data_IF_688317631133
#
_entry.id   IF_688317631133
#
_cell.length_a   1.000
_cell.length_b   1.000
_cell.length_c   1.000
_cell.angle_alpha   90.00
_cell.angle_beta   90.00
_cell.angle_gamma   90.00
#
_symmetry.space_group_name_H-M   'P 1'
#
loop_
_entity.id
_entity.type
_entity.pdbx_description
1 polymer ?
#
# COMPACT_ATOMS: atom_id res chain seq x y z
N UNK A 1 6.15 15.45 5.93
CA UNK A 1 5.39 16.11 4.85
C UNK A 1 5.02 14.40 4.49
N UNK A 2 3.81 14.38 4.17
CA UNK A 2 3.37 13.09 3.97
C UNK A 2 3.28 12.72 2.80
N UNK A 3 3.28 11.01 2.56
CA UNK A 3 3.99 10.82 1.65
C UNK A 3 2.78 9.84 1.11
N UNK A 4 2.01 9.32 0.32
CA UNK A 4 1.22 7.92 -0.04
C UNK A 4 2.60 7.47 -1.57
N UNK A 5 2.47 6.02 -0.98
CA UNK A 5 3.05 5.33 -1.72
C UNK A 5 2.22 3.71 -2.01
N UNK A 6 2.61 3.53 -3.34
CA UNK A 6 1.81 2.19 -3.69
C UNK A 6 2.77 1.43 -4.81
N UNK A 7 2.55 -0.32 -4.40
CA UNK A 7 3.73 -0.87 -5.24
C UNK A 7 2.29 -2.26 -5.19
N UNK A 8 2.75 -2.68 -6.60
CA UNK A 8 1.96 -3.79 -6.67
C UNK A 8 2.87 -5.47 -6.79
N UNK A 9 2.18 -6.31 -6.23
CA UNK A 9 3.18 -7.96 -6.26
C UNK A 9 1.76 -9.26 -6.60
N UNK A 10 2.75 -10.26 -7.23
CA UNK A 10 2.10 -11.61 -7.05
C UNK A 10 1.80 -12.36 -5.70
N UNK A 11 1.04 -12.18 -4.74
CA UNK A 11 0.76 -13.14 -3.35
C UNK A 11 1.00 -14.58 -3.68
N UNK A 12 0.68 -14.93 -4.41
CA UNK A 12 0.33 -16.40 -5.18
C UNK A 12 2.47 -16.88 -4.57
N UNK A 13 2.67 -16.36 -6.16
CA UNK A 13 4.36 -16.45 -6.28
C UNK A 13 4.78 -15.85 -5.23
N UNK A 14 5.06 -14.71 -4.48
CA UNK A 14 5.47 -14.63 -3.14
C UNK A 14 5.33 -15.72 -2.10
N UNK A 15 3.96 -16.07 -2.04
CA UNK A 15 4.18 -17.29 -1.29
C UNK A 15 5.12 -18.10 -1.47
N UNK A 16 4.78 -19.12 -2.30
CA UNK A 16 5.46 -19.83 -3.13
C UNK A 16 7.29 -19.72 -2.55
N UNK A 17 7.96 -18.69 -3.41
CA UNK A 17 9.31 -18.40 -2.97
C UNK A 17 9.49 -18.24 -1.28
N UNK A 18 8.50 -17.68 -0.57
CA UNK A 18 8.83 -17.52 0.89
C UNK A 18 9.22 -18.77 1.28
N UNK A 19 8.04 -19.68 1.31
CA UNK A 19 7.57 -21.33 1.64
C UNK A 19 8.68 -21.97 1.20
N UNK A 20 9.43 -21.95 0.13
CA UNK A 20 9.95 -22.85 -0.29
C UNK A 20 11.80 -22.64 0.39
N UNK A 21 12.15 -20.89 0.84
CA UNK A 21 13.44 -20.80 1.24
C UNK A 21 13.30 -20.71 2.39
N UNK A 22 12.15 -20.34 3.22
CA UNK A 22 12.56 -20.36 4.47
C UNK A 22 11.55 -21.09 5.75
N UNK A 23 10.45 -22.14 5.19
CA UNK A 23 9.89 -23.11 5.41
C UNK A 23 10.71 -24.38 5.77
N UNK A 24 10.52 -24.90 6.49
CA UNK A 24 11.24 -26.40 6.97
C UNK A 24 10.61 -27.59 8.08
N UNK A 25 10.13 -28.48 7.92
CA UNK A 25 9.07 -29.12 8.26
C UNK A 25 7.47 -28.40 9.55
N UNK A 26 7.24 -27.57 8.46
CA UNK A 26 6.32 -26.93 8.86
C UNK A 26 6.75 -25.71 9.63
N UNK A 27 7.88 -25.44 9.41
CA UNK A 27 8.12 -24.40 10.77
C UNK A 27 9.08 -23.37 10.03
N UNK A 28 8.89 -22.17 10.99
CA UNK A 28 9.85 -21.11 10.12
C UNK A 28 11.10 -20.87 10.37
N UNK A 29 12.05 -20.84 9.88
CA UNK A 29 13.52 -20.90 9.98
C UNK A 29 13.75 -19.36 10.14
N UNK A 30 13.64 -18.90 11.34
CA UNK A 30 14.01 -17.01 11.89
C UNK A 30 15.61 -17.16 10.78
N UNK A 31 16.37 -17.83 10.85
CA UNK A 31 17.53 -17.55 10.43
C UNK A 31 17.95 -17.80 8.98
N UNK A 32 17.45 -18.45 8.25
CA UNK A 32 17.21 -18.23 6.84
C UNK A 32 16.30 -17.01 6.31
N UNK A 33 15.24 -16.63 6.92
CA UNK A 33 14.80 -15.05 6.79
C UNK A 33 15.41 -14.13 7.05
N UNK A 34 16.52 -14.36 8.28
CA UNK A 34 17.14 -13.02 8.72
C UNK A 34 18.55 -12.78 7.27
N UNK A 35 18.80 -13.90 7.00
CA UNK A 35 19.67 -14.10 5.88
C UNK A 35 19.71 -13.87 4.23
N UNK A 36 18.00 -14.58 4.50
CA UNK A 36 17.70 -13.76 2.96
C UNK A 36 17.09 -11.87 3.10
N UNK A 37 16.97 -11.51 4.45
CA UNK A 37 16.67 -10.18 4.41
C UNK A 37 17.73 -9.28 4.38
N UNK A 38 19.15 -9.76 4.90
CA UNK A 38 20.37 -9.07 4.98
C UNK A 38 20.92 -8.96 3.40
N UNK A 39 20.67 -10.49 2.37
CA UNK A 39 20.92 -10.35 1.08
C UNK A 39 20.05 -9.42 0.28
N UNK A 40 19.10 -9.22 0.40
CA UNK A 40 18.25 -8.23 -0.44
C UNK A 40 18.75 -6.79 0.04
N UNK A 41 18.70 -6.30 1.56
CA UNK A 41 19.30 -5.20 2.31
C UNK A 41 20.23 -4.79 1.52
N UNK A 42 21.54 -5.68 1.51
CA UNK A 42 22.35 -5.19 0.54
C UNK A 42 22.87 -5.11 -0.70
N UNK A 43 21.70 -5.69 -1.43
CA UNK A 43 21.93 -5.79 -2.96
C UNK A 43 20.64 -5.01 -3.41
N UNK A 44 19.78 -4.10 -3.20
CA UNK A 44 18.63 -3.50 -3.30
C UNK A 44 18.30 -3.07 -4.99
N UNK A 45 17.57 -3.77 -5.39
CA UNK A 45 16.98 -3.16 -6.43
C UNK A 45 16.21 -1.78 -6.43
N UNK A 46 16.26 -0.52 -6.97
CA UNK A 46 16.18 0.77 -7.46
C UNK A 46 14.42 0.48 -7.35
N UNK A 47 13.66 -0.12 -6.73
CA UNK A 47 12.36 -0.33 -6.52
C UNK A 47 12.20 -0.72 -5.11
N UNK A 48 12.66 -1.71 -5.04
CA UNK A 48 13.09 -2.45 -3.47
C UNK A 48 13.80 -0.97 -2.28
N UNK A 49 14.72 -0.45 -2.79
CA UNK A 49 15.40 0.61 -1.93
C UNK A 49 14.61 2.02 -2.16
N UNK A 50 13.10 2.02 -2.99
CA UNK A 50 12.44 3.09 -2.87
C UNK A 50 11.47 3.04 -1.52
N UNK A 51 10.67 1.56 -1.54
CA UNK A 51 10.26 0.92 -0.99
C UNK A 51 10.32 1.37 0.82
N UNK A 52 12.05 0.42 0.98
CA UNK A 52 12.51 0.19 2.06
C UNK A 52 13.29 1.82 2.76
N UNK A 53 13.12 3.01 1.75
CA UNK A 53 12.82 4.24 2.37
C UNK A 53 12.14 4.79 3.22
N UNK A 54 10.90 4.66 2.55
CA UNK A 54 9.90 4.66 2.70
C UNK A 54 9.15 4.25 4.11
N UNK A 55 9.28 2.97 3.86
CA UNK A 55 9.11 2.59 4.85
C UNK A 55 9.79 2.57 6.67
N UNK A 56 10.77 3.53 6.48
CA UNK A 56 11.58 3.83 7.42
C UNK A 56 12.80 3.17 7.82
N UNK A 57 12.96 2.18 6.61
CA UNK A 57 14.01 1.14 6.84
C UNK A 57 15.17 2.01 7.33
N UNK A 58 16.10 1.23 8.91
CA UNK A 58 17.39 1.52 9.45
C UNK A 58 17.88 0.49 9.67
N UNK A 59 19.20 0.37 8.85
CA UNK A 59 20.08 -1.18 8.62
C UNK A 59 20.67 -1.34 9.64
N UNK A 60 20.73 -0.10 10.63
CA UNK A 60 21.55 -0.75 11.88
C UNK A 60 20.36 -1.32 13.34
N UNK A 61 19.22 -1.15 12.89
CA UNK A 61 18.22 -1.82 13.77
C UNK A 61 17.51 -2.96 13.20
N UNK A 62 17.13 -3.02 12.11
CA UNK A 62 16.15 -3.86 10.97
C UNK A 62 17.16 -4.95 11.18
N UNK A 63 18.16 -5.15 10.49
CA UNK A 63 19.10 -5.95 10.18
C UNK A 63 20.13 -6.74 11.88
N UNK A 64 19.42 -6.07 12.74
CA UNK A 64 20.06 -6.89 14.15
C UNK A 64 19.77 -8.02 14.18
N UNK A 65 20.46 -9.15 14.73
CA UNK A 65 19.75 -10.37 14.57
C UNK A 65 19.08 -10.82 15.49
N UNK A 66 18.67 -10.30 16.40
CA UNK A 66 17.18 -10.03 17.53
C UNK A 66 15.84 -10.66 16.90
N UNK A 67 15.41 -11.62 17.28
CA UNK A 67 14.25 -12.71 16.72
C UNK A 67 12.86 -11.41 17.17
N UNK A 68 12.97 -10.13 17.57
CA UNK A 68 12.18 -9.50 17.76
C UNK A 68 11.71 -8.73 16.04
N UNK A 69 12.69 -8.16 15.03
CA UNK A 69 12.89 -8.13 14.14
C UNK A 69 11.73 -8.85 12.75
N UNK A 70 11.44 -9.89 13.38
CA UNK A 70 10.83 -10.78 12.16
C UNK A 70 9.69 -10.08 11.28
N UNK A 71 9.17 -9.02 11.41
CA UNK A 71 7.88 -8.10 10.82
C UNK A 71 9.02 -7.57 9.62
N UNK A 72 9.95 -6.85 10.30
CA UNK A 72 11.30 -6.15 9.47
C UNK A 72 11.57 -6.72 8.37
N UNK A 73 12.31 -8.00 8.32
CA UNK A 73 13.15 -8.83 7.99
C UNK A 73 11.62 -9.74 6.87
N UNK A 74 10.33 -9.80 7.14
CA UNK A 74 9.43 -9.92 6.55
C UNK A 74 9.04 -8.77 5.43
N UNK A 75 8.75 -7.84 5.91
CA UNK A 75 9.09 -6.70 5.06
C UNK A 75 9.87 -6.11 3.85
N UNK A 76 11.31 -6.85 4.39
CA UNK A 76 12.57 -6.23 3.49
C UNK A 76 12.23 -7.31 2.69
N UNK A 77 12.26 -8.57 2.78
CA UNK A 77 11.72 -9.68 1.63
C UNK A 77 10.37 -9.50 0.84
N UNK A 78 10.03 -9.10 1.30
CA UNK A 78 8.04 -8.72 0.62
C UNK A 78 8.85 -7.48 -0.55
N UNK A 79 9.35 -6.45 0.28
CA UNK A 79 9.73 -5.50 -0.74
C UNK A 79 11.18 -5.50 -1.89
N UNK A 80 11.69 -6.87 -2.15
CA UNK A 80 12.24 -7.45 -3.12
C UNK A 80 11.25 -7.94 -4.53
N UNK A 81 10.31 -8.33 -3.82
CA UNK A 81 9.08 -8.78 -4.99
C UNK A 81 7.99 -7.66 -5.59
N UNK A 82 8.43 -6.46 -5.22
CA UNK A 82 7.25 -5.31 -5.38
C UNK A 82 7.73 -4.41 -6.86
N UNK A 83 6.62 -4.48 -7.62
CA UNK A 83 6.89 -3.77 -8.49
C UNK A 83 5.79 -1.88 -8.22
N UNK A 84 6.69 -1.17 -8.79
CA UNK A 84 6.11 0.12 -8.62
C UNK A 84 4.72 0.34 -9.58
N UNK A 85 3.83 0.85 -8.57
CA UNK A 85 2.89 1.26 -9.22
C UNK A 85 2.02 2.74 -8.98
N UNK A 86 0.96 3.31 -9.58
CA UNK A 86 0.52 4.37 -9.14
C UNK A 86 0.20 5.16 -7.91
N UNK A 87 0.70 5.76 -7.46
CA UNK A 87 0.41 6.32 -5.90
C UNK A 87 -0.42 7.52 -5.97
N UNK A 88 -1.25 8.00 -5.19
CA UNK A 88 -1.55 9.73 -4.96
C UNK A 88 -0.55 9.91 -3.90
N UNK A 89 -0.93 11.17 -5.13
CA UNK A 89 0.01 12.91 -4.83
C UNK A 89 -0.66 13.45 -3.63
N UNK A 90 -0.08 14.34 -2.73
CA UNK A 90 -0.07 14.81 -1.13
C UNK A 90 -1.21 15.48 -1.78
N UNK A 91 -1.87 16.16 -3.09
CA UNK A 91 -2.91 17.22 -3.51
C UNK A 91 -4.08 15.62 -3.52
N UNK A 92 -3.61 14.74 -4.65
CA UNK A 92 -4.96 13.57 -4.43
C UNK A 92 -5.48 12.99 -3.26
N UNK A 93 -3.69 12.52 -2.43
CA UNK A 93 -4.71 12.11 -1.11
C UNK A 93 -5.87 12.79 -0.40
N UNK A 94 -5.25 14.08 -0.08
CA UNK A 94 -6.16 14.79 0.45
C UNK A 94 -7.88 14.93 -0.22
N UNK A 95 -7.72 15.07 -1.60
CA UNK A 95 -9.00 15.39 -2.25
C UNK A 95 -9.63 14.31 -2.36
N UNK A 96 -9.41 12.80 -2.25
CA UNK A 96 -10.21 11.73 -1.89
C UNK A 96 -10.55 11.47 -0.60
N UNK A 97 -9.51 11.75 0.50
CA UNK A 97 -10.12 11.68 2.01
C UNK A 97 -10.91 12.75 2.13
N UNK A 98 -11.36 13.62 1.55
CA UNK A 98 -11.93 14.67 1.71
C UNK A 98 -13.71 14.48 0.79
N UNK A 99 -13.48 14.32 -0.40
CA UNK A 99 -14.52 14.24 -0.84
C UNK A 99 -15.05 13.09 -1.28
N UNK A 100 -14.45 11.40 -0.95
CA UNK A 100 -15.52 10.11 -0.93
C UNK A 100 -16.25 10.18 -0.13
N UNK A 101 -16.46 10.89 1.20
CA UNK A 101 -17.89 10.87 2.17
C UNK A 101 -18.47 11.35 1.40
N UNK A 102 -18.69 12.90 1.11
CA UNK A 102 -19.95 13.51 0.08
C UNK A 102 -20.08 12.99 -1.17
N UNK A 103 -19.49 11.79 -1.47
CA UNK A 103 -20.30 10.93 -2.72
C UNK A 103 -20.89 9.85 -1.94
N UNK A 104 -20.91 9.50 -0.99
CA UNK A 104 -21.34 8.25 -0.74
C UNK A 104 -20.62 7.13 -0.59
N UNK A 105 -19.65 7.51 -0.19
CA UNK A 105 -18.47 6.14 0.28
C UNK A 105 -18.92 5.79 1.83
N UNK A 106 -18.50 4.78 2.04
CA UNK A 106 -18.42 4.43 3.24
C UNK A 106 -17.04 4.53 4.03
N UNK A 107 -17.13 4.77 5.37
CA UNK A 107 -15.23 5.21 5.86
C UNK A 107 -14.75 3.91 5.83
N UNK A 108 -14.93 2.90 5.37
CA UNK A 108 -14.38 1.91 5.74
C UNK A 108 -13.55 1.38 4.64
N UNK A 109 -14.13 1.64 3.41
CA UNK A 109 -14.31 1.59 1.78
C UNK A 109 -12.51 2.93 1.54
N UNK A 110 -13.44 4.00 2.19
CA UNK A 110 -12.21 5.10 2.08
C UNK A 110 -10.58 4.57 3.42
N UNK A 111 -11.01 4.58 4.03
CA UNK A 111 -9.85 3.78 4.76
C UNK A 111 -9.12 2.55 3.99
N UNK A 112 -9.90 1.72 3.47
CA UNK A 112 -9.50 0.45 2.86
C UNK A 112 -8.43 0.79 1.54
N UNK A 113 -9.19 2.12 0.80
CA UNK A 113 -8.60 2.84 -0.49
C UNK A 113 -7.07 3.16 -0.17
N UNK A 114 -7.36 3.96 1.21
CA UNK A 114 -5.72 4.87 1.14
C UNK A 114 -5.26 3.97 2.43
N UNK A 115 -5.13 3.37 3.09
CA UNK A 115 -4.17 2.78 4.06
C UNK A 115 -4.50 0.74 3.78
N UNK A 116 -5.00 0.54 2.87
CA UNK A 116 -5.67 -1.24 3.06
C UNK A 116 -5.49 -1.77 3.96
N UNK A 117 -6.01 -2.83 4.13
CA UNK A 117 -5.87 -3.90 4.81
C UNK A 117 -5.10 -4.12 5.73
N UNK A 118 -5.21 -4.55 6.99
CA UNK A 118 -3.74 -5.18 7.63
C UNK A 118 -2.65 -6.16 7.11
N UNK A 119 -1.70 -5.29 7.03
CA UNK A 119 -0.59 -6.50 6.28
C UNK A 119 -0.02 -7.66 7.29
N UNK A 120 -0.47 -7.72 8.30
CA UNK A 120 -0.08 -9.01 9.57
C UNK A 120 -1.14 -10.11 9.09
N UNK A 121 -2.62 -9.80 8.23
CA UNK A 121 -3.05 -10.92 7.72
C UNK A 121 -2.48 -11.64 6.46
N UNK A 122 -1.81 -10.64 5.78
CA UNK A 122 -1.33 -11.76 4.34
C UNK A 122 -0.29 -13.36 4.58
N UNK A 123 -0.01 -13.48 5.65
CA UNK A 123 0.85 -14.59 5.92
C UNK A 123 -0.43 -15.79 6.30
N UNK A 124 -1.47 -15.23 6.67
CA UNK A 124 -2.56 -16.07 7.32
C UNK A 124 -2.94 -16.41 6.29
N UNK A 125 -3.81 -15.51 5.46
CA UNK A 125 -4.33 -15.64 4.24
C UNK A 125 -3.81 -16.43 2.91
N UNK A 126 -2.70 -16.25 3.68
CA UNK A 126 -1.84 -17.88 1.70
C UNK A 126 -1.14 -18.59 2.77
N UNK A 127 -1.23 -19.15 3.90
CA UNK A 127 -1.04 -20.04 4.41
C UNK A 127 -0.16 -20.35 5.56
N UNK A 128 0.12 -19.09 6.36
CA UNK A 128 0.69 -19.51 7.64
C UNK A 128 0.02 -19.02 8.59
N UNK A 129 -0.71 -19.86 9.25
CA UNK A 129 -1.43 -19.80 10.33
C UNK A 129 -0.14 -19.94 11.46
N UNK A 130 0.52 -19.96 11.81
CA UNK A 130 1.25 -20.17 12.76
C UNK A 130 1.82 -18.33 13.11
N UNK A 131 2.42 -18.16 11.64
CA UNK A 131 2.81 -16.26 11.67
C UNK A 131 2.35 -15.66 11.92
N UNK A 132 2.66 -14.87 13.52
CA UNK A 132 2.12 -13.92 14.08
C UNK A 132 3.11 -12.55 14.16
N UNK A 133 2.67 -12.07 13.09
CA UNK A 133 3.38 -10.60 12.75
C UNK A 133 2.61 -9.48 13.67
N UNK A 134 3.26 -8.93 14.02
CA UNK A 134 2.31 -7.94 15.13
C UNK A 134 1.92 -6.57 14.96
N UNK A 135 3.44 -5.86 14.17
CA UNK A 135 3.29 -4.00 14.28
C UNK A 135 3.60 -4.26 12.44
N UNK A 136 2.96 -4.84 11.58
CA UNK A 136 3.18 -4.55 10.33
C UNK A 136 2.44 -3.40 9.90
N UNK A 137 1.59 -3.64 10.36
CA UNK A 137 0.34 -1.67 10.27
C UNK A 137 1.11 -0.82 10.81
N UNK A 138 1.90 -0.63 10.73
CA UNK A 138 2.38 0.45 10.98
C UNK A 138 3.40 1.29 9.56
N UNK A 139 3.84 0.12 9.31
CA UNK A 139 4.23 0.09 7.30
C UNK A 139 3.82 -0.12 6.63
N UNK A 140 2.35 -0.45 6.68
CA UNK A 140 1.33 0.33 5.57
C UNK A 140 0.32 -1.10 5.47
N UNK A 141 -0.33 -1.12 4.29
CA UNK A 141 -1.95 -2.03 4.42
C UNK A 141 -1.43 -2.51 3.10
N UNK A 142 -2.43 -3.19 2.50
CA UNK A 142 -2.40 -3.94 1.12
C UNK A 142 -3.95 -4.14 0.98
N UNK A 143 -4.29 -4.60 -0.23
CA UNK A 143 -5.81 -4.93 -1.01
C UNK A 143 -4.95 -6.08 -1.91
N UNK A 144 -6.14 -7.22 -1.32
CA UNK A 144 -6.43 -8.21 -2.51
C UNK A 144 -6.76 -7.74 -3.88
N UNK A 145 -6.80 -8.67 -4.81
CA UNK A 145 -7.14 -8.28 -6.28
C UNK A 145 -9.09 -8.24 -6.12
N UNK A 146 -9.61 -8.96 -5.35
CA UNK A 146 -11.72 -8.87 -5.34
C UNK A 146 -11.58 -7.34 -4.35
N UNK A 147 -10.76 -6.40 -3.81
CA UNK A 147 -10.69 -5.13 -2.97
C UNK A 147 -10.91 -4.52 -4.35
N UNK A 148 -9.21 -4.50 -4.84
CA UNK A 148 -9.14 -3.64 -6.29
C UNK A 148 -10.47 -3.49 -6.89
N UNK A 149 -10.89 -4.53 -7.13
CA UNK A 149 -12.08 -4.60 -7.99
C UNK A 149 -13.63 -4.06 -8.01
N UNK A 150 -13.36 -3.80 -6.25
CA UNK A 150 -14.80 -3.45 -6.09
C UNK A 150 -14.80 -2.02 -5.72
N UNK A 151 -12.97 -2.05 -4.88
CA UNK A 151 -13.15 -0.31 -4.90
C UNK A 151 -12.92 0.81 -5.69
N UNK A 152 -12.08 -0.24 -7.12
CA UNK A 152 -12.64 0.31 -8.73
C UNK A 152 -14.07 0.67 -9.00
N UNK A 153 -14.80 -0.36 -8.74
CA UNK A 153 -16.16 -0.54 -9.44
C UNK A 153 -16.76 0.85 -8.70
N UNK A 154 -16.17 0.62 -7.37
CA UNK A 154 -17.40 1.68 -6.49
C UNK A 154 -16.93 3.43 -6.97
N UNK A 155 -15.06 3.40 -7.53
CA UNK A 155 -15.02 4.65 -7.57
C UNK A 155 -15.43 5.07 -9.12
N UNK A 156 -15.65 4.23 -9.84
CA UNK A 156 -16.06 4.49 -11.67
C UNK A 156 -17.64 4.97 -11.66
N UNK A 157 -18.47 4.43 -10.21
CA UNK A 157 -19.55 4.82 -10.35
C UNK A 157 -19.77 6.59 -9.56
N UNK A 158 -18.98 6.82 -9.32
CA UNK A 158 -18.86 8.20 -9.10
C UNK A 158 -18.06 8.92 -9.46
N UNK A 159 -17.36 8.94 -10.84
CA UNK A 159 -16.37 9.34 -11.64
C UNK A 159 -17.02 10.54 -12.26
N UNK A 160 -17.99 11.16 -12.25
CA UNK A 160 -19.11 12.05 -12.95
C UNK A 160 -18.92 13.14 -11.74
N UNK A 161 -18.93 12.82 -10.15
CA UNK A 161 -18.63 13.48 -9.01
C UNK A 161 -17.44 14.33 -9.27
N UNK A 162 -16.14 14.14 -9.76
CA UNK A 162 -15.27 14.03 -9.74
C UNK A 162 -15.02 15.37 -11.17
N UNK A 163 -15.35 14.95 -12.28
CA UNK A 163 -15.43 15.49 -13.23
C UNK A 163 -16.55 16.81 -13.28
N UNK A 164 -17.60 16.67 -13.42
CA UNK A 164 -18.52 17.89 -12.65
C UNK A 164 -19.07 17.79 -11.25
N UNK A 165 -18.10 18.39 -10.61
CA UNK A 165 -18.03 18.26 -8.66
C UNK A 165 -19.40 19.16 -8.27
N UNK A 166 -20.33 18.52 -7.34
CA UNK A 166 -21.35 19.20 -6.79
C UNK A 166 -20.54 20.36 -6.00
N UNK A 167 -21.51 21.39 -5.73
CA UNK A 167 -21.09 22.48 -4.53
C UNK A 167 -20.43 22.61 -3.62
N UNK A 168 -21.19 21.28 -2.60
CA UNK A 168 -20.47 21.13 -1.92
C UNK A 168 -19.20 19.84 -1.47
N UNK A 169 -18.97 19.48 -2.85
CA UNK A 169 -17.29 18.61 -2.79
C UNK A 169 -17.01 20.09 -3.83
N UNK A 170 -16.84 21.36 -4.12
CA UNK A 170 -16.07 22.09 -4.49
C UNK A 170 -16.04 22.72 -3.06
N UNK A 171 -16.75 22.89 -1.86
CA UNK A 171 -16.87 23.51 -1.31
C UNK A 171 -15.55 22.78 0.38
N UNK A 172 -15.54 21.67 -0.08
CA UNK A 172 -14.95 21.04 0.81
C UNK A 172 -13.41 20.87 0.77
N UNK A 173 -13.08 21.41 -0.72
CA UNK A 173 -11.64 20.87 -0.84
C UNK A 173 -11.07 22.61 -1.28
N UNK A 174 -12.10 23.41 -0.97
CA UNK A 174 -12.13 24.96 -1.03
C UNK A 174 -10.69 25.48 -0.54
N UNK A 175 -10.64 25.51 0.71
CA UNK A 175 -9.59 26.26 1.46
C UNK A 175 -8.04 25.58 1.48
N UNK A 176 -8.28 23.84 0.65
CA UNK A 176 -6.90 23.30 0.64
C UNK A 176 -6.58 23.99 -0.59
N UNK A 177 -7.90 23.51 -1.82
CA UNK A 177 -7.03 24.32 -3.09
C UNK A 177 -6.73 25.83 -2.88
N UNK A 178 -6.95 26.65 -2.46
CA UNK A 178 -6.60 27.70 -2.36
C UNK A 178 -5.25 28.05 -1.55
N UNK A 179 -5.00 27.10 -0.41
CA UNK A 179 -3.32 26.81 0.01
C UNK A 179 -2.47 26.59 -1.10
N UNK A 180 -2.86 25.68 -1.60
CA UNK A 180 -1.86 25.19 -3.22
C UNK A 180 -2.05 26.24 -4.41
N UNK A 181 -2.66 27.12 -3.77
CA UNK A 181 -3.10 28.31 -5.49
C UNK A 181 -4.03 28.15 -6.43
N UNK A 182 -4.42 26.81 -6.05
CA UNK A 182 -4.95 26.75 -7.52
C UNK A 182 -6.73 26.61 -7.41
N UNK A 183 -7.47 26.25 -8.36
CA UNK A 183 -8.72 25.66 -8.52
C UNK A 183 -9.32 24.66 -7.66
N UNK A 184 -10.25 24.33 -7.56
CA UNK A 184 -10.97 22.39 -6.34
C UNK A 184 -10.84 22.11 -7.64
N UNK A 185 -11.54 22.21 -9.39
CA UNK A 185 -11.55 21.59 -10.29
C UNK A 185 -9.89 21.00 -10.73
N UNK A 186 -9.05 21.54 -10.70
CA UNK A 186 -8.06 21.51 -11.11
C UNK A 186 -7.28 20.18 -9.61
N UNK A 187 -7.82 20.18 -8.92
CA UNK A 187 -7.17 18.94 -7.65
C UNK A 187 -8.26 17.72 -8.33
N UNK A 188 -9.20 17.87 -8.24
CA UNK A 188 -10.36 16.88 -8.48
C UNK A 188 -10.03 15.48 -9.29
N UNK A 189 -9.58 16.07 -10.67
CA UNK A 189 -9.64 15.55 -11.97
C UNK A 189 -8.46 14.26 -11.59
N UNK A 190 -7.09 14.65 -11.43
CA UNK A 190 -5.93 14.38 -10.61
C UNK A 190 -6.36 13.57 -9.68
N UNK A 191 -6.83 13.71 -8.78
CA UNK A 191 -6.86 12.76 -8.00
C UNK A 191 -7.93 11.67 -8.02
N UNK A 192 -9.08 11.67 -8.35
CA UNK A 192 -9.95 10.91 -9.14
C UNK A 192 -9.00 9.51 -10.19
N UNK A 193 -7.97 10.33 -11.09
CA UNK A 193 -6.59 9.77 -12.12
C UNK A 193 -6.22 8.65 -11.26
N UNK A 194 -5.56 9.13 -10.53
CA UNK A 194 -4.46 8.60 -9.60
C UNK A 194 -4.92 6.97 -8.79
N UNK A 195 -5.99 7.54 -8.08
CA UNK A 195 -6.87 6.70 -7.49
C UNK A 195 -7.29 5.51 -8.55
N UNK A 196 -7.94 5.96 -9.49
CA UNK A 196 -8.21 5.01 -10.48
C UNK A 196 -7.04 4.28 -11.15
N UNK A 197 -5.85 4.69 -11.57
CA UNK A 197 -4.89 4.29 -11.94
C UNK A 197 -4.30 2.81 -11.20
N UNK A 198 -3.97 3.45 -10.22
CA UNK A 198 -3.44 2.80 -8.82
C UNK A 198 -3.64 1.20 -8.68
N UNK A 199 -5.67 1.64 -8.85
CA UNK A 199 -6.60 0.32 -8.25
C UNK A 199 -5.97 -0.82 -9.86
N UNK A 200 -6.06 0.05 -11.37
CA UNK A 200 -6.29 -0.94 -11.88
C UNK A 200 -4.94 -1.40 -12.63
N UNK A 201 -3.66 -0.99 -12.63
CA UNK A 201 -2.54 -1.54 -12.49
C UNK A 201 -2.44 -3.01 -11.50
N UNK A 202 -3.11 -2.42 -10.09
CA UNK A 202 -2.71 -3.39 -9.44
C UNK A 202 -3.69 -4.67 -10.34
N UNK A 203 -4.99 -4.40 -11.07
CA UNK A 203 -6.20 -4.86 -11.88
C UNK A 203 -5.20 -6.04 -13.27
N UNK A 204 -4.68 -4.97 -13.63
CA UNK A 204 -3.83 -5.50 -14.79
C UNK A 204 -3.02 -6.77 -15.23
N UNK A 205 -2.31 -6.39 -13.72
CA UNK A 205 -1.03 -6.94 -13.66
C UNK A 205 -1.87 -8.41 -12.63
N UNK A 206 -2.88 -8.73 -12.45
CA UNK A 206 -3.30 -9.84 -11.55
C UNK A 206 -2.48 -9.67 -10.06
N UNK A 207 -2.54 -8.52 -9.22
CA UNK A 207 -1.35 -8.82 -8.18
C UNK A 207 -2.12 -7.70 -6.79
N UNK A 208 -1.78 -8.16 -5.76
CA UNK A 208 -2.66 -7.94 -4.91
C UNK A 208 -1.33 -6.45 -4.80
N UNK A 209 -2.01 -5.27 -4.35
CA UNK A 209 -1.56 -3.71 -3.86
C UNK A 209 -1.27 -3.44 -2.38
N UNK A 210 -0.24 -3.56 -2.32
CA UNK A 210 1.02 -2.93 -1.11
C UNK A 210 0.84 -1.02 -1.37
N UNK A 211 0.06 -0.26 -0.12
CA UNK A 211 -0.01 0.50 0.34
C UNK A 211 0.66 1.02 1.66
N UNK A 212 1.42 2.60 1.53
CA UNK A 212 1.42 2.95 2.67
C UNK A 212 1.70 4.40 2.76
N UNK A 213 1.27 5.31 3.91
CA UNK A 213 0.77 6.78 4.51
C UNK A 213 2.36 6.93 5.16
N UNK A 214 3.00 7.79 4.83
CA UNK A 214 4.42 8.38 5.61
C UNK A 214 4.10 9.29 6.22
N UNK A 215 4.70 10.43 7.26
CA UNK A 215 4.18 11.24 7.79
C UNK A 215 5.69 11.90 7.59
#
# INVERSE_FOLDING_TARGET
>A
MFAHRAYSFDPSKFRADFESRVIRNEELRVDLLHEWAVKIANHPSNVTRDMLRYIRYDEADWLDADSSNLDLWYLIVLASVVLEAPHLSIPSYNAIKNVLPLVGWDASDIEQLIYGKDLGMLPELYGHKSLQFKNLRQHGGWLDLSDAHSLLAKLDAVAEKFSNPPRDVIAAIKEYADFWGGDPNTLLKPAYREARSMLQVAIEREHALFVSLFD
#
